data_IF_285580734958
#
_entry.id   IF_285580734958
#
_cell.length_a   1.000
_cell.length_b   1.000
_cell.length_c   1.000
_cell.angle_alpha   90.00
_cell.angle_beta   90.00
_cell.angle_gamma   90.00
#
_symmetry.space_group_name_H-M   'P 1'
#
loop_
_entity.id
_entity.type
_entity.pdbx_description
1 polymer ?
#
# COMPACT_ATOMS: atom_id res chain seq x y z
N UNK A 1 14.79 7.89 -14.02
CA UNK A 1 15.57 7.50 -15.11
C UNK A 1 14.41 6.82 -15.59
N UNK A 2 14.68 6.06 -16.89
CA UNK A 2 13.48 5.12 -17.60
C UNK A 2 14.24 4.01 -17.77
N UNK A 3 13.62 2.77 -17.06
CA UNK A 3 14.41 2.02 -16.97
C UNK A 3 14.08 0.65 -17.71
N UNK A 4 12.80 1.11 -18.79
CA UNK A 4 12.48 -0.19 -19.60
C UNK A 4 10.95 0.51 -19.65
N UNK A 5 9.98 -0.58 -20.70
CA UNK A 5 9.13 0.16 -21.23
C UNK A 5 8.12 -1.35 -21.20
N UNK A 6 6.91 -1.14 -21.16
CA UNK A 6 5.96 -2.74 -20.63
C UNK A 6 5.10 -2.57 -22.21
N UNK A 7 5.46 -3.68 -22.88
CA UNK A 7 4.71 -4.00 -24.36
C UNK A 7 3.16 -4.29 -23.89
N UNK A 8 2.25 -3.23 -23.66
CA UNK A 8 0.72 -3.49 -23.55
C UNK A 8 -0.18 -2.30 -24.14
N UNK A 9 -1.14 -2.59 -24.47
CA UNK A 9 -1.74 -2.06 -25.49
C UNK A 9 -2.52 -0.71 -24.69
N UNK A 10 -2.94 0.54 -25.21
CA UNK A 10 -3.76 1.12 -24.50
C UNK A 10 -5.01 0.51 -23.34
N UNK A 11 -5.60 0.00 -24.59
CA UNK A 11 -6.86 -1.34 -24.15
C UNK A 11 -6.58 -2.25 -23.03
N UNK A 12 -5.68 -2.85 -23.08
CA UNK A 12 -5.01 -3.59 -21.74
C UNK A 12 -4.45 -2.26 -20.52
N UNK A 13 -4.44 -1.38 -20.80
CA UNK A 13 -4.07 -0.84 -19.72
C UNK A 13 -4.92 -0.23 -19.15
N UNK A 14 -5.79 0.12 -19.72
CA UNK A 14 -7.46 0.63 -18.99
C UNK A 14 -8.08 -0.21 -18.67
N UNK A 15 -7.98 -1.42 -19.24
CA UNK A 15 -8.67 -2.63 -18.72
C UNK A 15 -8.26 -3.26 -17.12
N UNK A 16 -7.06 -3.19 -16.83
CA UNK A 16 -6.23 -3.33 -16.07
C UNK A 16 -6.16 -1.80 -15.08
N UNK A 17 -7.01 -1.25 -15.16
CA UNK A 17 -6.48 -0.05 -14.16
C UNK A 17 -8.05 -0.15 -13.84
N UNK A 18 -9.48 -0.47 -14.72
CA UNK A 18 -10.71 -0.40 -14.03
C UNK A 18 -10.71 -1.66 -13.20
N UNK A 19 -9.87 -3.11 -13.24
CA UNK A 19 -10.48 -4.12 -12.71
C UNK A 19 -9.36 -3.90 -11.55
N UNK A 20 -8.11 -3.20 -11.34
CA UNK A 20 -7.50 -2.55 -10.14
C UNK A 20 -8.29 -1.78 -9.06
N UNK A 21 -9.61 -1.25 -9.51
CA UNK A 21 -10.33 -0.26 -9.36
C UNK A 21 -11.30 -0.64 -8.84
N UNK A 22 -11.86 -1.84 -9.32
CA UNK A 22 -13.02 -2.85 -8.61
C UNK A 22 -12.48 -3.53 -7.32
N UNK A 23 -11.39 -3.74 -7.49
CA UNK A 23 -10.65 -4.07 -6.06
C UNK A 23 -11.08 -3.38 -4.85
N UNK A 24 -10.90 -2.32 -4.75
CA UNK A 24 -11.19 -1.41 -4.09
C UNK A 24 -12.15 -0.29 -4.12
N UNK A 25 -13.31 -0.69 -4.96
CA UNK A 25 -14.94 -0.50 -5.13
C UNK A 25 -15.50 -1.54 -4.24
N UNK A 26 -15.55 -2.38 -4.67
CA UNK A 26 -16.54 -3.36 -4.84
C UNK A 26 -15.81 -4.84 -3.84
N UNK A 27 -14.66 -5.20 -3.99
CA UNK A 27 -13.57 -6.38 -3.92
C UNK A 27 -12.97 -6.69 -2.62
N UNK A 28 -12.20 -6.92 -2.55
CA UNK A 28 -11.14 -8.09 -1.16
C UNK A 28 -10.59 -6.22 -0.59
N UNK A 29 -10.61 -5.17 -1.62
CA UNK A 29 -10.00 -3.60 -0.73
C UNK A 29 -11.11 -2.99 -0.27
N UNK A 30 -12.70 -2.97 -0.42
CA UNK A 30 -13.12 -2.23 -0.67
C UNK A 30 -13.48 -1.21 1.09
N UNK A 31 -13.36 -2.23 2.13
CA UNK A 31 -13.25 -1.93 3.70
C UNK A 31 -12.69 -1.14 3.74
N UNK A 32 -10.98 -1.54 3.27
CA UNK A 32 -9.96 -0.51 3.81
C UNK A 32 -10.16 1.30 2.99
N UNK A 33 -10.95 1.43 2.17
CA UNK A 33 -11.08 2.24 0.98
C UNK A 33 -12.49 2.96 1.18
N UNK A 34 -13.12 2.36 1.99
CA UNK A 34 -14.87 2.95 2.56
C UNK A 34 -14.52 4.50 2.68
N UNK A 35 -15.32 5.30 1.94
CA UNK A 35 -15.44 6.98 2.20
C UNK A 35 -14.17 7.61 1.92
N UNK A 36 -13.27 6.54 0.95
CA UNK A 36 -12.06 7.64 0.97
C UNK A 36 -11.83 8.31 -0.57
N UNK A 37 -11.50 10.15 0.01
CA UNK A 37 -12.08 11.09 -1.32
C UNK A 37 -11.12 10.68 -2.39
N UNK A 38 -10.03 10.12 -2.51
CA UNK A 38 -9.17 10.14 -3.43
C UNK A 38 -9.63 8.08 -4.36
N UNK A 39 -9.74 8.15 -5.78
CA UNK A 39 -9.55 7.06 -5.99
C UNK A 39 -8.58 6.09 -6.17
N UNK A 40 -8.39 5.00 -5.52
CA UNK A 40 -7.43 4.08 -5.27
C UNK A 40 -7.76 2.86 -6.52
N UNK A 41 -6.63 2.83 -6.67
CA UNK A 41 -6.84 0.69 -7.94
C UNK A 41 -5.72 0.11 -6.55
N UNK A 42 -6.01 -0.68 -6.67
CA UNK A 42 -5.03 -1.65 -6.14
C UNK A 42 -5.08 -3.18 -6.09
N UNK A 43 -4.12 -3.73 -5.41
CA UNK A 43 -4.70 -5.16 -5.08
C UNK A 43 -4.02 -5.98 -3.63
N UNK A 44 -4.79 -6.70 -3.47
CA UNK A 44 -4.39 -7.18 -1.59
C UNK A 44 -3.72 -8.87 -2.20
N UNK A 45 -2.83 -8.68 -1.32
CA UNK A 45 -1.98 -10.20 -1.31
C UNK A 45 -2.22 -10.86 0.23
N UNK A 46 -1.80 -12.20 -0.10
CA UNK A 46 -1.92 -12.97 1.45
C UNK A 46 -1.25 -13.89 1.21
N UNK A 47 -0.11 -14.03 1.96
CA UNK A 47 0.84 -15.05 1.29
C UNK A 47 1.39 -16.13 2.85
N UNK A 48 0.78 -17.21 2.99
CA UNK A 48 0.98 -18.19 3.83
C UNK A 48 2.19 -18.16 4.54
N UNK A 49 2.03 -17.93 5.97
CA UNK A 49 3.68 -18.67 6.53
C UNK A 49 3.39 -19.77 7.68
N UNK A 50 4.22 -20.38 7.34
CA UNK A 50 4.38 -21.67 7.72
C UNK A 50 4.84 -22.22 9.05
N UNK A 51 4.86 -22.58 10.07
CA UNK A 51 5.55 -22.66 11.53
C UNK A 51 4.33 -21.98 12.34
N UNK A 52 5.31 -22.10 13.52
CA UNK A 52 4.35 -21.89 15.13
C UNK A 52 5.36 -20.33 15.70
N UNK A 53 4.29 -20.17 16.33
CA UNK A 53 5.47 -18.68 17.06
C UNK A 53 5.70 -19.30 18.58
N UNK A 54 6.34 -18.81 19.16
CA UNK A 54 7.02 -19.26 21.07
C UNK A 54 6.02 -19.57 21.51
N UNK A 55 4.95 -18.80 21.73
CA UNK A 55 3.69 -19.26 22.32
C UNK A 55 2.63 -20.99 21.71
N UNK A 56 3.20 -21.44 20.65
CA UNK A 56 2.79 -22.46 20.43
C UNK A 56 1.50 -22.19 19.27
N UNK A 57 0.97 -20.66 18.77
CA UNK A 57 0.05 -20.45 18.49
C UNK A 57 0.32 -20.89 16.63
N UNK A 58 -0.53 -21.01 15.51
CA UNK A 58 0.27 -20.64 14.54
C UNK A 58 0.47 -19.35 13.92
N UNK A 59 1.48 -19.39 13.01
CA UNK A 59 1.79 -17.91 12.25
C UNK A 59 0.86 -17.34 11.50
N UNK A 60 0.50 -15.88 11.34
CA UNK A 60 -0.35 -15.16 10.97
C UNK A 60 0.59 -15.19 9.58
N UNK A 61 -0.61 -14.91 7.89
CA UNK A 61 0.09 -15.06 6.83
C UNK A 61 0.41 -13.12 6.68
N UNK A 62 1.42 -13.19 5.96
CA UNK A 62 1.96 -11.62 5.60
C UNK A 62 0.83 -11.49 4.60
N UNK A 63 0.38 -10.21 5.11
CA UNK A 63 -0.48 -9.09 4.82
C UNK A 63 0.11 -8.52 3.31
N UNK A 64 0.29 -8.20 2.22
CA UNK A 64 -0.05 -7.61 0.96
C UNK A 64 -1.40 -6.34 0.50
N UNK A 65 -0.40 -5.17 0.01
CA UNK A 65 -1.64 -4.33 -0.90
C UNK A 65 -0.68 -3.61 -1.50
N UNK A 66 -0.98 -3.63 -2.52
CA UNK A 66 -0.10 -2.85 -3.74
C UNK A 66 -1.30 -1.93 -4.68
N UNK A 67 -0.89 -0.87 -4.75
CA UNK A 67 -1.62 0.12 -5.30
C UNK A 67 -1.06 1.53 -5.93
N UNK A 68 -1.87 2.25 -6.50
CA UNK A 68 -1.41 3.32 -7.05
C UNK A 68 -3.25 4.22 -6.99
N UNK A 69 -2.81 5.56 -7.08
CA UNK A 69 -3.90 6.36 -6.93
C UNK A 69 -2.91 8.08 -7.15
N UNK A 70 -4.12 8.84 -8.17
CA UNK A 70 -5.08 8.71 -8.44
C UNK A 70 -5.53 7.43 -9.40
N UNK A 71 -6.76 7.21 -9.17
CA UNK A 71 -6.74 5.70 -10.18
C UNK A 71 -7.10 6.07 -12.05
N UNK A 72 -7.11 7.05 -12.36
CA UNK A 72 -7.41 7.69 -13.72
C UNK A 72 -5.83 8.43 -14.22
N UNK A 73 -5.11 8.88 -13.34
CA UNK A 73 -4.01 9.51 -13.45
C UNK A 73 -2.85 9.18 -12.69
N UNK A 74 -2.14 8.32 -12.68
CA UNK A 74 -1.67 7.66 -11.62
C UNK A 74 -0.63 8.53 -11.07
N UNK A 75 -0.66 8.98 -9.86
CA UNK A 75 0.79 9.91 -9.31
C UNK A 75 1.99 9.59 -8.60
N UNK A 76 1.02 8.52 -7.55
CA UNK A 76 1.59 7.69 -6.41
C UNK A 76 1.47 6.09 -6.77
N UNK A 77 2.09 5.46 -6.28
CA UNK A 77 2.28 3.39 -5.78
C UNK A 77 2.68 3.60 -4.72
N UNK A 78 2.00 3.12 -3.71
CA UNK A 78 2.09 2.73 -2.53
C UNK A 78 2.55 1.14 -2.32
N UNK A 79 2.93 0.11 -2.06
CA UNK A 79 3.14 -1.22 -1.76
C UNK A 79 3.55 -1.28 -0.24
N UNK A 80 2.62 -2.17 0.23
CA UNK A 80 2.76 -1.99 1.65
C UNK A 80 2.91 -3.80 2.16
N UNK A 81 3.75 -4.20 3.29
CA UNK A 81 3.76 -5.55 3.72
C UNK A 81 3.38 -5.71 5.08
N UNK A 82 3.41 -6.07 5.82
CA UNK A 82 2.65 -6.43 7.26
C UNK A 82 3.10 -7.77 7.33
N UNK A 83 4.02 -8.34 8.10
CA UNK A 83 4.52 -9.65 8.59
C UNK A 83 3.53 -9.98 9.48
N UNK A 84 3.14 -11.51 9.31
CA UNK A 84 2.14 -11.73 10.09
C UNK A 84 0.51 -10.73 10.50
N UNK A 85 0.26 -10.18 9.28
CA UNK A 85 -0.66 -9.04 9.11
C UNK A 85 -2.22 -9.65 9.15
N UNK A 86 -1.92 -10.80 8.94
CA UNK A 86 -3.48 -11.32 8.01
C UNK A 86 -3.44 -11.46 6.79
N UNK A 87 -5.11 -11.00 6.98
CA UNK A 87 -5.44 -10.21 5.81
C UNK A 87 -4.83 -9.46 5.21
N UNK A 88 -4.63 -9.16 3.75
CA UNK A 88 -4.32 -8.09 2.82
C UNK A 88 -5.39 -6.99 3.06
N UNK A 89 -6.25 -6.97 3.38
CA UNK A 89 -7.20 -5.57 3.37
C UNK A 89 -7.61 -5.12 5.06
N UNK A 90 -6.80 -5.73 5.78
CA UNK A 90 -7.32 -5.58 7.04
C UNK A 90 -6.34 -4.86 7.87
N UNK A 91 -4.91 -4.90 7.03
CA UNK A 91 -3.56 -4.38 7.73
C UNK A 91 -3.26 -3.65 6.92
N UNK A 92 -2.51 -4.33 5.91
CA UNK A 92 -1.71 -3.31 5.07
C UNK A 92 -2.84 -2.53 4.01
N UNK A 93 -4.05 -3.16 3.53
CA UNK A 93 -5.15 -1.63 2.82
C UNK A 93 -4.81 -0.73 3.72
N UNK A 94 -5.37 -0.68 5.26
CA UNK A 94 -5.57 0.31 6.27
C UNK A 94 -4.46 1.35 6.11
N UNK A 95 -3.35 0.92 6.26
CA UNK A 95 -1.52 0.97 6.15
C UNK A 95 -1.52 1.68 4.95
N UNK A 96 -1.92 1.53 3.53
CA UNK A 96 -1.79 2.44 2.64
C UNK A 96 -2.65 3.26 2.51
N UNK A 97 -3.94 3.25 3.09
CA UNK A 97 -4.75 4.23 3.10
C UNK A 97 -4.12 5.82 3.71
N UNK A 98 -3.59 5.21 5.05
CA UNK A 98 -3.02 5.97 5.64
C UNK A 98 -1.65 6.85 5.28
N UNK A 99 -1.01 6.42 4.56
CA UNK A 99 -0.07 6.89 3.75
C UNK A 99 -0.71 7.86 2.33
N UNK A 100 -1.96 7.56 1.89
CA UNK A 100 -2.68 8.46 0.70
C UNK A 100 -3.22 9.93 1.64
N UNK A 101 -3.84 9.08 2.63
CA UNK A 101 -4.31 10.55 3.90
C UNK A 101 -3.45 11.64 3.84
N UNK A 102 -2.13 11.03 4.29
CA UNK A 102 -1.09 12.17 4.28
C UNK A 102 -0.45 12.63 2.95
N UNK A 103 -0.31 11.99 1.86
CA UNK A 103 -0.28 12.47 0.78
C UNK A 103 -1.01 13.17 -0.17
N UNK A 104 -2.19 13.14 0.55
CA UNK A 104 -2.89 13.94 -0.27
C UNK A 104 -3.75 15.09 0.69
N UNK A 105 -3.62 15.08 2.23
CA UNK A 105 -3.94 15.67 3.07
C UNK A 105 -5.15 15.83 3.21
N UNK A 106 -5.92 14.18 3.16
CA UNK A 106 -7.21 14.26 4.05
C UNK A 106 -7.39 14.12 5.00
N UNK A 107 -8.22 14.93 5.46
CA UNK A 107 -8.60 15.27 6.73
C UNK A 107 -10.29 15.09 7.10
N UNK A 108 -10.84 14.01 7.74
CA UNK A 108 -12.28 14.18 7.53
C UNK A 108 -12.95 13.85 6.17
N UNK A 109 -12.21 12.86 5.88
CA UNK A 109 -13.11 12.34 4.30
C UNK A 109 -12.63 13.19 3.10
N UNK A 110 -12.24 14.83 3.40
CA UNK A 110 -12.30 15.78 2.91
C UNK A 110 -10.68 15.59 2.07
N UNK A 111 -10.52 16.39 1.11
CA UNK A 111 -9.09 16.58 0.36
C UNK A 111 -8.69 17.81 1.03
N UNK A 112 -7.61 18.54 1.69
CA UNK A 112 -7.25 19.38 2.06
C UNK A 112 -5.69 19.83 1.64
N UNK A 113 -5.36 20.12 0.32
CA UNK A 113 -4.07 20.72 -0.15
C UNK A 113 -2.93 21.05 0.72
N UNK A 114 -3.43 21.77 1.55
CA UNK A 114 -2.51 22.68 2.61
C UNK A 114 -1.67 21.13 3.18
N UNK A 115 -2.68 20.39 4.27
CA UNK A 115 -2.26 19.23 4.91
C UNK A 115 -1.51 18.10 4.05
N UNK A 116 -1.18 18.08 2.96
CA UNK A 116 -0.23 17.26 1.79
C UNK A 116 1.34 17.30 2.88
N UNK A 117 1.50 16.13 2.29
CA UNK A 117 2.94 16.07 2.88
C UNK A 117 4.09 16.68 1.29
N UNK A 118 3.11 16.80 0.32
CA UNK A 118 3.56 17.00 -0.61
C UNK A 118 3.06 17.81 -1.42
N UNK A 119 2.60 19.41 -0.94
CA UNK A 119 1.87 20.13 -1.39
C UNK A 119 2.23 20.96 -3.07
N UNK A 120 3.28 21.14 -2.91
CA UNK A 120 3.85 21.02 -3.67
C UNK A 120 4.65 20.20 -4.94
N UNK A 121 4.25 19.03 -4.81
CA UNK A 121 4.84 17.75 -5.74
C UNK A 121 6.05 17.07 -4.87
N UNK A 122 6.27 16.06 -5.00
CA UNK A 122 7.33 15.09 -4.65
C UNK A 122 8.24 16.18 -4.73
N UNK A 123 9.08 15.90 -3.43
CA UNK A 123 10.44 16.60 -3.45
C UNK A 123 11.71 16.33 -4.38
N UNK A 124 12.08 17.24 -4.89
CA UNK A 124 13.43 17.06 -5.85
C UNK A 124 14.31 16.27 -5.53
N UNK A 125 14.94 16.03 -4.01
CA UNK A 125 16.01 14.95 -3.71
C UNK A 125 14.77 13.98 -2.67
N UNK A 126 15.22 13.03 -2.75
CA UNK A 126 14.78 11.79 -1.67
C UNK A 126 15.61 12.31 -0.47
N UNK A 127 15.50 11.98 0.79
CA UNK A 127 15.69 11.66 2.14
C UNK A 127 16.93 10.27 1.95
N UNK A 128 17.78 10.99 2.39
CA UNK A 128 19.14 10.03 3.36
C UNK A 128 18.46 8.63 3.33
N UNK A 129 17.79 7.50 3.24
CA UNK A 129 17.34 6.79 3.89
C UNK A 129 18.87 6.24 4.48
N UNK A 130 19.13 6.29 5.99
CA UNK A 130 20.14 5.82 6.56
C UNK A 130 19.49 4.10 7.07
N UNK A 131 20.60 3.55 6.67
CA UNK A 131 20.75 1.64 6.76
C UNK A 131 20.22 1.57 8.26
N UNK A 132 19.19 0.51 8.04
CA UNK A 132 18.63 0.72 9.46
C UNK A 132 19.47 -0.08 10.28
N UNK A 133 19.29 0.46 11.87
CA UNK A 133 20.23 -0.02 12.70
C UNK A 133 20.36 -1.79 12.91
N UNK A 134 21.45 -2.05 12.96
CA UNK A 134 21.30 -3.67 13.47
C UNK A 134 20.12 -4.02 14.26
N UNK A 135 19.03 -4.39 14.27
CA UNK A 135 18.28 -5.08 15.18
C UNK A 135 18.89 -6.12 15.59
N UNK A 136 19.68 -5.63 17.14
CA UNK A 136 20.12 -6.63 18.07
C UNK A 136 19.19 -7.73 17.95
N UNK A 137 19.82 -8.70 17.77
CA UNK A 137 19.22 -9.89 17.69
C UNK A 137 19.13 -10.29 19.76
N UNK A 138 17.95 -11.01 19.98
CA UNK A 138 17.89 -10.96 21.10
C UNK A 138 18.24 -12.08 21.11
N UNK A 139 19.11 -12.65 21.53
CA UNK A 139 19.74 -13.84 21.74
C UNK A 139 18.80 -14.84 21.96
N UNK A 140 18.88 -16.30 21.39
CA UNK A 140 18.31 -17.51 21.52
C UNK A 140 18.67 -17.67 22.68
N UNK A 141 18.31 -17.82 24.20
CA UNK A 141 18.82 -18.71 24.71
C UNK A 141 18.74 -19.98 24.85
N UNK A 142 19.76 -20.82 24.95
CA UNK A 142 19.97 -22.04 24.65
C UNK A 142 19.28 -23.32 25.33
#
# INVERSE_FOLDING_TARGET
VKTGTIAATPKTIKFLQSALREVVVSGTGAGAFSGFPVEVSGKTGTAQVFGRNPNGSSKDDTSWFASFAPSKNPQYAVVMMVSQGGYGASSSGVGVRKIYEAIFGVVNRKVLPENAIFPNGLPKTLPKISPATKVKTIGANP
#
